data_IF_032901052330
#
_entry.id   IF_032901052330
#
_cell.length_a   1.000
_cell.length_b   1.000
_cell.length_c   1.000
_cell.angle_alpha   90.00
_cell.angle_beta   90.00
_cell.angle_gamma   90.00
#
_symmetry.space_group_name_H-M   'P 1'
#
loop_
_entity.id
_entity.type
_entity.pdbx_description
1 polymer ?
#
# COMPACT_ATOMS: atom_id res chain seq x y z
N UNK A 1 -6.41 -1.66 -13.37
CA UNK A 1 -6.12 -1.20 -12.60
C UNK A 1 -7.11 -1.62 -11.76
N UNK A 2 -5.81 -1.85 -10.56
CA UNK A 2 -6.63 -2.21 -9.12
C UNK A 2 -5.86 -1.25 -8.22
N UNK A 3 -6.76 -1.57 -7.07
CA UNK A 3 -6.72 -0.69 -5.60
C UNK A 3 -6.93 -0.89 -4.55
N UNK A 4 -6.16 -0.56 -3.23
CA UNK A 4 -6.66 -0.47 -1.59
C UNK A 4 -6.51 0.49 -1.25
N UNK A 5 -7.49 0.83 -0.11
CA UNK A 5 -7.99 2.63 0.56
C UNK A 5 -7.95 1.73 1.85
N UNK A 6 -6.82 2.91 2.57
CA UNK A 6 -7.35 2.39 3.74
C UNK A 6 -8.39 4.08 4.58
N UNK A 7 -9.40 3.41 5.19
CA UNK A 7 -10.22 4.09 5.66
C UNK A 7 -9.86 5.68 6.53
N UNK A 8 -9.94 6.91 6.37
CA UNK A 8 -9.60 8.06 6.98
C UNK A 8 -10.39 8.71 8.31
N UNK A 9 -10.17 8.40 9.68
CA UNK A 9 -10.57 8.68 10.43
C UNK A 9 -10.60 10.55 10.84
N UNK A 10 -12.47 11.15 10.46
CA UNK A 10 -12.46 12.46 10.32
C UNK A 10 -12.39 13.29 9.24
N UNK A 11 -11.32 14.13 8.86
CA UNK A 11 -11.93 15.53 7.88
C UNK A 11 -10.30 15.37 7.24
N UNK A 12 -9.46 14.71 7.48
CA UNK A 12 -7.94 14.66 6.76
C UNK A 12 -7.31 13.07 7.01
N UNK A 13 -6.42 12.74 5.66
CA UNK A 13 -5.79 11.65 5.87
C UNK A 13 -6.29 10.27 5.55
N UNK A 14 -5.72 10.24 4.18
CA UNK A 14 -6.00 8.36 4.13
C UNK A 14 -5.32 8.02 3.07
N UNK A 15 -5.10 6.92 2.75
CA UNK A 15 -3.71 6.11 2.29
C UNK A 15 -4.62 5.13 1.09
N UNK A 16 -4.35 5.08 -0.03
CA UNK A 16 -4.00 4.74 -1.38
C UNK A 16 -3.18 4.22 -1.86
N UNK A 17 -3.08 2.80 -1.98
CA UNK A 17 -2.16 2.41 -3.19
C UNK A 17 -2.58 1.71 -4.31
N UNK A 18 -2.30 2.40 -5.69
CA UNK A 18 -2.95 2.10 -6.91
C UNK A 18 -1.96 0.98 -7.79
N UNK A 19 -2.59 -0.05 -8.63
CA UNK A 19 -1.88 -0.62 -9.49
C UNK A 19 -2.38 -1.28 -10.67
N UNK A 20 -1.47 -1.64 -11.66
CA UNK A 20 -1.82 -2.47 -12.78
C UNK A 20 -2.45 -3.23 -12.87
N UNK A 21 -3.63 -3.89 -13.56
CA UNK A 21 -4.22 -5.45 -13.49
C UNK A 21 -3.04 -6.53 -13.55
N UNK A 22 -1.85 -6.23 -14.29
CA UNK A 22 -0.68 -7.20 -14.62
C UNK A 22 0.03 -7.01 -13.48
N UNK A 23 0.47 -6.05 -12.25
CA UNK A 23 1.02 -6.43 -10.92
C UNK A 23 0.25 -7.04 -9.93
N UNK A 24 1.38 -8.01 -9.55
CA UNK A 24 0.92 -8.92 -8.15
C UNK A 24 1.13 -8.33 -7.23
N UNK A 25 0.17 -7.80 -6.17
CA UNK A 25 0.24 -7.15 -4.59
C UNK A 25 -0.22 -7.99 -3.37
N UNK A 26 0.47 -8.18 -2.85
CA UNK A 26 0.21 -8.74 -1.29
C UNK A 26 0.09 -8.11 -0.08
N UNK A 27 -0.68 -7.69 0.36
CA UNK A 27 -0.48 -6.74 0.81
C UNK A 27 0.04 -7.61 2.55
N UNK A 28 0.60 -7.00 3.60
CA UNK A 28 1.47 -7.83 4.39
C UNK A 28 0.80 -6.87 5.34
N UNK A 29 1.03 -5.43 6.18
CA UNK A 29 0.09 -5.39 6.77
C UNK A 29 -0.06 -3.63 6.33
N UNK A 30 -0.70 -2.78 7.32
CA UNK A 30 -1.34 -1.33 7.17
C UNK A 30 -2.03 -0.91 8.40
N UNK A 31 -1.82 0.41 8.21
CA UNK A 31 -2.50 1.13 9.37
C UNK A 31 -3.07 2.56 8.56
N UNK A 32 -3.34 3.35 9.32
CA UNK A 32 -3.67 4.82 9.08
C UNK A 32 -2.19 5.70 8.46
N UNK A 33 -1.54 5.43 8.67
CA UNK A 33 0.29 5.79 8.41
C UNK A 33 1.22 4.98 7.98
N UNK A 34 0.49 3.53 7.20
CA UNK A 34 1.78 2.54 6.24
C UNK A 34 0.43 2.13 5.63
N UNK A 35 1.75 1.82 4.78
CA UNK A 35 1.45 0.39 3.97
C UNK A 35 2.29 -0.30 3.34
N UNK A 36 2.50 -1.64 3.52
CA UNK A 36 3.48 -2.79 3.48
C UNK A 36 3.21 -4.01 2.89
N UNK A 37 3.90 -4.10 1.62
CA UNK A 37 3.08 -4.96 -0.13
C UNK A 37 4.06 -5.52 -0.51
N UNK A 38 4.14 -6.66 -0.59
CA UNK A 38 5.03 -7.67 -2.07
C UNK A 38 4.55 -7.42 -3.04
N UNK A 39 5.61 -7.04 -3.86
CA UNK A 39 5.12 -6.65 -5.63
C UNK A 39 5.78 -7.59 -6.23
N UNK A 40 4.80 -7.62 -7.19
CA UNK A 40 5.66 -8.81 -8.49
C UNK A 40 5.28 -8.26 -10.04
N UNK A 41 6.05 -8.24 -10.78
CA UNK A 41 5.33 -8.25 -12.31
C UNK A 41 4.83 -8.93 -13.14
N UNK A 42 5.40 -10.46 -12.29
CA UNK A 42 4.23 -11.73 -13.11
C UNK A 42 4.56 -12.87 -11.56
N UNK A 43 3.46 -13.89 -11.78
CA UNK A 43 3.59 -14.53 -11.28
C UNK A 43 4.82 -15.65 -11.33
N UNK A 44 5.19 -15.77 -10.26
CA UNK A 44 7.02 -16.61 -10.35
C UNK A 44 7.83 -16.02 -10.38
N UNK A 45 7.82 -14.52 -10.58
CA UNK A 45 9.01 -13.88 -10.39
C UNK A 45 9.38 -13.46 -9.01
N UNK A 46 10.52 -13.04 -8.58
CA UNK A 46 11.04 -12.33 -7.19
C UNK A 46 10.17 -11.36 -7.15
N UNK A 47 9.85 -11.29 -5.49
CA UNK A 47 8.94 -9.51 -5.41
C UNK A 47 10.30 -8.91 -4.70
N UNK A 48 9.56 -7.62 -5.19
CA UNK A 48 10.22 -6.34 -3.95
C UNK A 48 8.93 -6.58 -2.94
N UNK A 49 9.83 -5.16 -2.06
CA UNK A 49 9.28 -4.98 -0.84
C UNK A 49 8.49 -3.19 -1.16
N UNK A 50 6.85 -3.58 -1.00
CA UNK A 50 7.08 -1.74 -1.12
C UNK A 50 6.50 -1.19 0.48
N UNK A 51 6.82 -0.22 1.01
CA UNK A 51 6.54 0.62 2.21
C UNK A 51 6.76 1.76 1.72
N UNK A 52 4.87 2.26 1.94
CA UNK A 52 4.91 3.59 2.06
C UNK A 52 3.91 4.11 3.45
N UNK A 53 4.60 5.36 3.98
CA UNK A 53 4.46 5.92 4.81
C UNK A 53 3.64 7.55 4.87
N UNK A 54 2.56 7.36 5.47
CA UNK A 54 2.05 8.96 5.44
C UNK A 54 1.43 9.50 6.94
N UNK A 55 1.28 10.87 6.98
CA UNK A 55 1.39 11.56 8.35
C UNK A 55 2.97 11.73 8.77
N UNK A 56 2.43 13.15 9.47
CA UNK A 56 3.72 13.23 9.88
C UNK A 56 4.39 12.87 11.91
N UNK A 57 5.11 12.13 11.64
CA UNK A 57 5.75 11.79 12.85
C UNK A 57 5.68 12.58 14.28
N UNK A 58 4.20 12.57 15.51
CA UNK A 58 4.62 13.35 16.51
C UNK A 58 5.82 13.38 17.16
N UNK A 59 6.61 14.23 17.30
CA UNK A 59 8.23 14.38 17.85
C UNK A 59 7.63 15.80 19.04
#
# INVERSE_FOLDING_TARGET
MHSLAVDLIGKGGGLALLWDKEVFVDLVSFSRYHMDARVQLREGEDYWRFTGFYGEPDF
#
